data_IF_586134684792
#
_entry.id   IF_586134684792
#
_cell.length_a   1.000
_cell.length_b   1.000
_cell.length_c   1.000
_cell.angle_alpha   90.00
_cell.angle_beta   90.00
_cell.angle_gamma   90.00
#
_symmetry.space_group_name_H-M   'P 1'
#
loop_
_entity.id
_entity.type
_entity.pdbx_description
1 polymer ?
#
# COMPACT_ATOMS: atom_id res chain seq x y z
N UNK A 1 9.02 -11.87 4.42
CA UNK A 1 8.06 -10.68 4.55
C UNK A 1 8.57 -9.38 3.45
N UNK A 2 7.78 -9.24 2.74
CA UNK A 2 7.52 -8.12 1.16
C UNK A 2 7.12 -6.82 1.76
N UNK A 3 7.56 -5.67 1.30
CA UNK A 3 7.50 -4.52 2.06
C UNK A 3 6.64 -3.80 0.39
N UNK A 4 5.59 -3.44 0.50
CA UNK A 4 5.05 -2.40 -0.95
C UNK A 4 4.91 -0.64 -0.28
N UNK A 5 5.28 -0.05 -0.94
CA UNK A 5 4.97 1.47 -0.66
C UNK A 5 3.81 1.88 -0.79
N UNK A 6 3.04 3.14 -0.81
CA UNK A 6 2.03 3.65 -1.35
C UNK A 6 2.75 5.45 -1.10
N UNK A 7 2.60 5.71 -2.27
CA UNK A 7 2.97 6.85 -2.97
C UNK A 7 2.04 7.88 -2.51
N UNK A 8 2.59 8.99 -1.24
CA UNK A 8 1.63 9.79 -0.86
C UNK A 8 1.43 10.94 -2.12
N UNK A 9 2.43 11.63 -2.46
CA UNK A 9 2.46 12.61 -3.29
C UNK A 9 1.79 12.76 -4.30
N UNK A 10 1.42 11.36 -4.74
CA UNK A 10 -0.18 11.27 -5.85
C UNK A 10 -1.16 11.65 -5.54
N UNK A 11 -1.49 11.34 -3.73
CA UNK A 11 -2.62 11.41 -3.51
C UNK A 11 -3.06 12.36 -3.04
N UNK A 12 -2.37 13.78 -2.39
CA UNK A 12 -2.35 14.98 -2.36
C UNK A 12 -2.93 15.74 -3.74
N UNK A 13 -2.77 15.20 -4.93
CA UNK A 13 -3.06 15.94 -6.24
C UNK A 13 -4.14 15.22 -6.35
N UNK A 14 -4.77 14.73 -5.92
CA UNK A 14 -6.06 13.77 -6.43
C UNK A 14 -7.26 15.09 -6.09
N UNK A 15 -7.08 15.49 -4.71
CA UNK A 15 -7.86 16.37 -3.97
C UNK A 15 -8.10 18.11 -4.89
N UNK A 16 -7.18 18.70 -5.39
CA UNK A 16 -7.29 19.79 -5.59
C UNK A 16 -8.22 19.59 -6.80
N UNK A 17 -8.71 20.93 -7.06
CA UNK A 17 -9.85 21.38 -8.38
C UNK A 17 -9.03 21.82 -9.52
N UNK A 18 -8.72 20.26 -10.68
CA UNK A 18 -8.03 20.48 -11.39
C UNK A 18 -8.66 20.81 -12.73
N UNK A 19 -8.32 21.83 -13.54
CA UNK A 19 -9.23 22.27 -14.42
C UNK A 19 -8.01 21.59 -16.31
N UNK A 20 -7.96 20.58 -16.06
CA UNK A 20 -7.66 19.52 -17.37
C UNK A 20 -7.90 17.68 -17.41
N UNK A 21 -8.19 17.79 -19.04
CA UNK A 21 -8.30 16.35 -19.32
C UNK A 21 -7.23 14.90 -18.52
N UNK A 22 -6.16 15.64 -18.59
CA UNK A 22 -5.08 14.84 -17.99
C UNK A 22 -5.41 14.46 -16.28
N UNK A 23 -6.10 15.43 -15.56
CA UNK A 23 -6.52 15.26 -14.14
C UNK A 23 -7.32 13.87 -14.22
N UNK A 24 -8.38 13.54 -14.94
CA UNK A 24 -9.42 12.50 -14.85
C UNK A 24 -8.43 11.14 -15.45
N UNK A 25 -7.71 10.98 -16.25
CA UNK A 25 -6.88 9.83 -16.53
C UNK A 25 -5.84 9.10 -15.53
N UNK A 26 -5.32 10.38 -15.27
CA UNK A 26 -4.45 10.67 -14.12
C UNK A 26 -5.21 9.55 -12.78
N UNK A 27 -6.35 10.06 -12.47
CA UNK A 27 -6.89 9.40 -11.39
C UNK A 27 -7.90 8.40 -11.57
N UNK A 28 -8.22 7.74 -12.26
CA UNK A 28 -8.38 6.51 -12.38
C UNK A 28 -7.50 5.13 -12.66
N UNK A 29 -6.19 5.82 -13.14
CA UNK A 29 -5.00 4.63 -13.58
C UNK A 29 -4.48 4.71 -11.92
N UNK A 30 -4.43 5.85 -10.89
CA UNK A 30 -4.28 5.40 -9.83
C UNK A 30 -4.94 4.70 -8.87
N UNK A 31 -6.13 4.74 -9.23
CA UNK A 31 -6.79 4.17 -8.18
C UNK A 31 -7.29 2.66 -8.54
N UNK A 32 -6.93 2.51 -9.81
CA UNK A 32 -6.60 0.86 -10.75
C UNK A 32 -5.55 0.76 -9.72
N UNK A 33 -4.26 0.94 -10.12
CA UNK A 33 -2.97 0.67 -9.42
C UNK A 33 -3.20 0.65 -8.23
N UNK A 34 -3.53 1.09 -7.11
CA UNK A 34 -3.80 1.00 -5.41
C UNK A 34 -4.44 0.24 -5.52
N UNK A 35 -5.63 -0.14 -6.00
CA UNK A 35 -6.60 -1.37 -6.33
C UNK A 35 -5.86 -2.59 -6.79
N UNK A 36 -5.21 -2.30 -7.42
CA UNK A 36 -4.02 -3.68 -7.58
C UNK A 36 -3.03 -4.59 -6.88
N UNK A 37 -2.74 -3.12 -6.12
CA UNK A 37 -1.77 -3.34 -5.19
C UNK A 37 -1.75 -3.77 -4.08
N UNK A 38 -3.55 -3.80 -3.67
CA UNK A 38 -4.34 -4.58 -2.56
C UNK A 38 -4.04 -5.51 -2.96
N UNK A 39 -4.62 -6.28 -3.94
CA UNK A 39 -5.22 -7.50 -4.75
C UNK A 39 -3.81 -8.14 -4.52
N UNK A 40 -2.64 -7.51 -4.90
CA UNK A 40 -1.65 -8.35 -4.73
C UNK A 40 -0.93 -8.48 -3.23
N UNK A 41 -1.40 -8.09 -2.81
CA UNK A 41 -0.78 -8.42 -0.89
C UNK A 41 -1.55 -8.74 -0.74
N UNK A 42 -3.18 -9.27 -0.91
CA UNK A 42 -4.47 -10.07 -0.13
C UNK A 42 -3.59 -11.37 -0.97
N UNK A 43 -3.45 -11.54 -2.01
CA UNK A 43 -3.32 -12.58 -2.82
C UNK A 43 -1.78 -13.54 -2.05
N UNK A 44 -0.77 -12.57 -1.62
CA UNK A 44 0.25 -12.99 -1.40
C UNK A 44 0.32 -13.72 0.43
N UNK A 45 -0.63 -12.79 1.50
CA UNK A 45 -0.79 -13.33 2.40
C UNK A 45 -1.66 -14.17 2.57
N UNK A 46 -2.59 -14.73 1.39
CA UNK A 46 -3.65 -15.83 1.22
C UNK A 46 -2.50 -17.07 0.91
N UNK A 47 -0.94 -16.85 0.39
CA UNK A 47 -0.30 -17.62 -0.30
C UNK A 47 0.89 -18.03 1.23
N UNK A 48 0.42 -17.23 2.56
CA UNK A 48 1.09 -17.37 3.68
C UNK A 48 2.62 -16.50 3.77
N UNK A 49 2.81 -15.46 3.04
CA UNK A 49 3.65 -14.53 2.40
C UNK A 49 3.58 -13.41 2.94
N UNK A 50 4.45 -13.13 4.05
CA UNK A 50 4.15 -12.01 5.22
C UNK A 50 4.24 -10.35 4.31
N UNK A 51 3.47 -10.16 3.83
CA UNK A 51 3.63 -8.16 3.52
C UNK A 51 3.66 -7.30 4.44
N UNK A 52 3.72 -6.28 4.05
CA UNK A 52 3.34 -5.08 4.38
C UNK A 52 2.96 -3.90 3.62
N UNK A 53 2.12 -3.27 3.24
CA UNK A 53 1.53 -2.36 2.53
C UNK A 53 1.39 -0.79 3.57
N UNK A 54 2.67 -0.16 2.98
CA UNK A 54 2.55 1.34 3.96
C UNK A 54 2.95 1.91 3.23
N UNK A 55 3.31 3.15 3.53
CA UNK A 55 3.93 4.54 3.49
C UNK A 55 5.56 4.67 3.63
N UNK A 56 5.96 5.30 2.84
CA UNK A 56 8.04 5.32 3.70
C UNK A 56 8.24 5.77 4.84
N UNK A 57 7.54 7.28 5.38
CA UNK A 57 7.54 7.36 6.70
C UNK A 57 6.99 6.65 7.92
N UNK A 58 5.96 5.54 7.69
CA UNK A 58 5.57 4.44 8.93
C UNK A 58 5.86 3.48 8.39
N UNK A 59 6.84 2.94 7.56
CA UNK A 59 7.92 2.25 7.47
C UNK A 59 8.40 1.32 8.66
N UNK A 60 8.64 2.06 9.10
CA UNK A 60 9.78 1.53 10.64
C UNK A 60 8.18 1.17 11.87
N UNK A 61 7.42 1.72 11.92
CA UNK A 61 5.89 1.15 12.66
C UNK A 61 5.69 -0.04 12.58
N UNK A 62 5.12 0.04 11.11
CA UNK A 62 4.38 -1.08 10.48
C UNK A 62 5.37 -2.60 10.56
N UNK A 63 6.65 -2.13 10.33
CA UNK A 63 7.67 -3.75 10.61
C UNK A 63 7.41 -3.83 11.61
N UNK A 64 7.94 -3.30 12.66
CA UNK A 64 7.44 -3.46 14.37
C UNK A 64 6.29 -4.00 14.26
N UNK A 65 5.14 -3.83 14.13
CA UNK A 65 4.18 -4.36 14.47
C UNK A 65 3.57 -5.71 13.76
N UNK A 66 4.08 -5.86 12.44
CA UNK A 66 4.23 -6.84 11.79
C UNK A 66 4.61 -8.05 12.06
N UNK A 67 5.98 -7.60 12.91
CA UNK A 67 6.90 -8.48 13.96
C UNK A 67 6.38 -9.32 15.05
N UNK A 68 5.89 -8.11 15.97
CA UNK A 68 5.01 -8.75 16.58
C UNK A 68 3.87 -9.75 16.60
N UNK A 69 3.20 -9.47 15.75
CA UNK A 69 1.82 -10.00 15.22
C UNK A 69 2.70 -11.51 14.95
N UNK A 70 3.55 -11.36 13.76
CA UNK A 70 4.00 -13.04 14.02
C UNK A 70 4.48 -13.23 15.12
N UNK A 71 5.16 -13.42 15.68
CA UNK A 71 6.01 -13.24 17.14
C UNK A 71 4.72 -13.77 17.93
N UNK A 72 3.63 -13.24 18.13
CA UNK A 72 2.75 -13.51 19.15
C UNK A 72 1.68 -15.06 18.87
N UNK A 73 1.70 -15.07 17.10
CA UNK A 73 1.17 -16.34 16.13
C UNK A 73 1.75 -17.59 16.65
N UNK A 74 3.19 -17.09 17.28
CA UNK A 74 3.82 -18.44 17.12
C UNK A 74 4.32 -18.84 15.41
N UNK A 75 4.57 -18.49 14.85
CA UNK A 75 5.10 -18.49 13.57
C UNK A 75 6.40 -18.25 13.13
N UNK A 76 7.18 -17.81 14.54
CA UNK A 76 8.66 -17.51 14.29
C UNK A 76 8.89 -18.54 15.49
#
# INVERSE_FOLDING_TARGET
MTVFFENIELSEELHKPTRKLWDIYYKTTLEKYIYEKREIVKELNRYGITTILTSPENLTVDSVNKYLEIKSRGLL
#
